data_IF_738733579391
#
_entry.id   IF_738733579391
#
_cell.length_a   1.000
_cell.length_b   1.000
_cell.length_c   1.000
_cell.angle_alpha   90.00
_cell.angle_beta   90.00
_cell.angle_gamma   90.00
#
_symmetry.space_group_name_H-M   'P 1'
#
loop_
_entity.id
_entity.type
_entity.pdbx_description
1 polymer ?
#
# COMPACT_ATOMS: atom_id res chain seq x y z
N UNK A 1 -10.72 -16.44 17.69
CA UNK A 1 -10.67 -15.54 16.74
C UNK A 1 -10.02 -16.42 15.28
N UNK A 2 -10.54 -16.75 14.40
CA UNK A 2 -10.18 -17.07 13.16
C UNK A 2 -10.50 -16.05 12.23
N UNK A 3 -10.91 -15.03 12.12
CA UNK A 3 -11.82 -13.98 10.83
C UNK A 3 -10.65 -13.35 11.04
N UNK A 4 -9.34 -12.83 11.85
CA UNK A 4 -8.48 -11.70 11.42
C UNK A 4 -7.88 -11.42 10.57
N UNK A 5 -7.30 -12.90 9.50
CA UNK A 5 -6.32 -12.82 9.29
C UNK A 5 -6.68 -12.45 7.28
N UNK A 6 -7.92 -12.06 7.06
CA UNK A 6 -8.36 -11.43 6.28
C UNK A 6 -7.79 -10.31 6.03
N UNK A 7 -8.12 -9.12 6.69
CA UNK A 7 -7.78 -7.93 7.22
C UNK A 7 -6.42 -7.46 7.43
N UNK A 8 -5.20 -8.40 8.09
CA UNK A 8 -4.52 -7.93 8.04
C UNK A 8 -3.22 -8.76 7.26
N UNK A 9 -3.84 -9.83 6.32
CA UNK A 9 -3.42 -9.99 4.81
C UNK A 9 -3.21 -8.65 4.34
N UNK A 10 -4.34 -8.47 4.00
CA UNK A 10 -4.73 -7.08 3.17
C UNK A 10 -3.79 -5.78 3.51
N UNK A 11 -3.81 -5.78 4.73
CA UNK A 11 -2.75 -5.00 5.32
C UNK A 11 -1.35 -4.81 5.22
N UNK A 12 -1.07 -6.14 5.27
CA UNK A 12 0.58 -6.47 4.76
C UNK A 12 0.57 -6.59 3.32
N UNK A 13 -0.37 -6.62 2.40
CA UNK A 13 -0.43 -6.47 1.05
C UNK A 13 -0.66 -4.75 0.57
N UNK A 14 -0.81 -3.93 1.49
CA UNK A 14 -1.15 -2.80 1.39
C UNK A 14 0.17 -1.69 1.77
N UNK A 15 1.03 -2.55 3.50
CA UNK A 15 1.96 -2.21 3.44
C UNK A 15 3.68 -1.99 2.56
N UNK A 16 3.31 -3.60 1.66
CA UNK A 16 4.09 -3.89 0.95
C UNK A 16 4.26 -2.98 -0.34
N UNK A 17 3.09 -2.69 -0.77
CA UNK A 17 2.65 -1.74 -2.20
C UNK A 17 3.04 -0.64 -1.75
N UNK A 18 2.94 -0.27 -0.92
CA UNK A 18 3.42 1.56 -0.25
C UNK A 18 4.89 1.74 -0.34
N UNK A 19 5.29 0.73 0.69
CA UNK A 19 6.99 0.52 0.72
C UNK A 19 7.78 0.34 -0.85
N UNK A 20 7.29 -0.47 -1.80
CA UNK A 20 7.67 -0.41 -2.75
C UNK A 20 7.61 0.62 -3.58
N UNK A 21 6.37 1.19 -3.94
CA UNK A 21 5.50 2.59 -4.59
C UNK A 21 6.71 3.31 -3.80
N UNK A 22 7.27 4.16 -2.65
CA UNK A 22 7.84 5.07 -2.36
C UNK A 22 9.21 4.59 -2.61
N UNK A 23 10.05 3.27 -2.71
CA UNK A 23 11.34 3.47 -3.48
C UNK A 23 11.03 3.37 -4.58
N UNK A 24 10.68 2.85 -5.96
CA UNK A 24 10.35 3.48 -6.68
C UNK A 24 10.47 4.82 -7.09
N UNK A 25 9.13 5.39 -6.79
CA UNK A 25 8.82 6.69 -6.98
C UNK A 25 10.11 7.39 -6.12
N UNK A 26 10.28 7.69 -5.13
CA UNK A 26 10.83 8.38 -4.82
C UNK A 26 12.59 8.67 -4.94
N UNK A 27 13.23 7.07 -4.81
CA UNK A 27 14.42 6.48 -4.94
C UNK A 27 14.83 6.46 -6.69
N UNK A 28 14.47 6.04 -7.78
CA UNK A 28 14.30 5.90 -8.75
C UNK A 28 13.89 6.78 -9.65
N UNK A 29 12.95 7.60 -9.60
CA UNK A 29 11.77 8.23 -10.26
C UNK A 29 12.23 9.72 -9.76
N UNK A 30 12.88 10.02 -8.31
CA UNK A 30 13.33 11.29 -7.94
C UNK A 30 11.55 11.84 -7.45
N UNK A 31 10.13 11.37 -7.38
CA UNK A 31 9.24 12.81 -7.17
C UNK A 31 9.14 12.85 -5.67
N UNK A 32 10.24 12.08 -4.76
CA UNK A 32 10.30 12.96 -3.45
C UNK A 32 8.97 12.64 -2.91
N UNK A 33 8.20 13.78 -2.23
CA UNK A 33 7.27 13.46 -1.17
C UNK A 33 5.75 13.26 -2.37
N UNK A 34 5.94 13.57 -3.06
CA UNK A 34 4.68 13.85 -4.52
C UNK A 34 5.10 12.16 -4.67
N UNK A 35 5.43 11.00 -5.14
CA UNK A 35 6.05 9.63 -4.65
C UNK A 35 5.19 9.29 -3.85
N UNK A 36 5.89 9.29 -2.45
CA UNK A 36 5.09 8.60 -1.13
C UNK A 36 3.77 8.87 -1.28
N UNK A 37 3.44 10.29 -1.43
CA UNK A 37 2.00 10.60 -1.27
C UNK A 37 0.83 9.57 -2.25
N UNK A 38 1.43 9.35 -3.35
CA UNK A 38 0.97 8.43 -4.62
C UNK A 38 1.00 6.99 -4.19
N UNK A 39 2.21 6.36 -3.64
CA UNK A 39 1.99 5.17 -3.18
C UNK A 39 0.88 5.07 -2.12
N UNK A 40 0.95 5.99 -0.64
CA UNK A 40 -0.08 6.29 0.45
C UNK A 40 -1.57 5.83 -0.72
N UNK A 41 -1.82 6.82 -1.32
CA UNK A 41 -3.40 6.66 -1.51
C UNK A 41 -3.50 5.62 -2.60
N UNK A 42 -2.50 4.84 -3.58
CA UNK A 42 -2.75 3.40 -4.12
C UNK A 42 -2.98 2.73 -3.12
N UNK A 43 -2.30 2.51 -2.02
CA UNK A 43 -2.55 1.54 -1.08
C UNK A 43 -3.30 1.90 -0.30
N UNK A 44 -4.32 2.95 -0.05
CA UNK A 44 -5.77 2.66 0.68
C UNK A 44 -6.30 2.86 -0.19
N UNK A 45 -6.35 2.80 -1.39
CA UNK A 45 -7.76 2.51 -2.30
C UNK A 45 -7.65 1.20 -2.89
N UNK A 46 -6.66 0.33 -2.62
CA UNK A 46 -6.55 -1.15 -2.64
C UNK A 46 -7.04 -1.78 -1.03
N UNK A 47 -6.68 -1.55 0.18
CA UNK A 47 -7.30 -1.15 1.18
C UNK A 47 -9.17 -1.26 1.41
N UNK A 48 -9.43 -0.41 0.82
CA UNK A 48 -10.75 0.20 0.89
C UNK A 48 -12.01 -0.89 -0.59
N UNK A 49 -11.10 -0.81 -1.44
CA UNK A 49 -11.67 -1.64 -2.47
C UNK A 49 -11.43 -3.00 -2.40
N UNK A 50 -10.70 -3.79 -1.91
CA UNK A 50 -10.89 -5.18 -1.32
C UNK A 50 -11.70 -5.54 -0.73
N UNK A 51 -13.11 -6.45 -1.39
CA UNK A 51 -14.51 -6.81 -0.85
C UNK A 51 -13.96 -8.19 0.16
N UNK A 52 -13.12 -7.95 1.06
CA UNK A 52 -12.11 -9.05 1.70
C UNK A 52 -11.88 -9.86 0.86
N UNK A 53 -10.52 -10.52 1.70
CA UNK A 53 -9.61 -11.36 1.09
C UNK A 53 -9.86 -11.83 2.76
#
# INVERSE_FOLDING_TARGET
MKDSWGPLKALAVATAINGIGDIALCRFFGYGIAGAAWATMVSQVRQICLPFL
#
